data_IF_300937254511
#
_entry.id   IF_300937254511
#
_cell.length_a   1.000
_cell.length_b   1.000
_cell.length_c   1.000
_cell.angle_alpha   90.00
_cell.angle_beta   90.00
_cell.angle_gamma   90.00
#
_symmetry.space_group_name_H-M   'P 1'
#
loop_
_entity.id
_entity.type
_entity.pdbx_description
1 polymer ?
#
# COMPACT_ATOMS: atom_id res chain seq x y z
N UNK A 1 -18.07 -12.02 2.55
CA UNK A 1 -16.86 -11.13 1.98
C UNK A 1 -16.61 -9.95 1.10
N UNK A 2 -16.12 -8.94 1.15
CA UNK A 2 -16.25 -7.55 0.61
C UNK A 2 -15.79 -7.59 -0.53
N UNK A 3 -16.56 -6.66 -1.46
CA UNK A 3 -16.37 -6.43 -2.48
C UNK A 3 -17.01 -5.53 -3.19
N UNK A 4 -16.03 -4.91 -4.44
CA UNK A 4 -15.93 -3.59 -4.82
C UNK A 4 -17.53 -3.20 -5.17
N UNK A 5 -17.64 -1.58 -4.94
CA UNK A 5 -19.31 -0.90 -5.20
C UNK A 5 -20.13 -1.24 -5.90
N UNK A 6 -19.49 -1.54 -6.97
CA UNK A 6 -19.90 -1.53 -8.42
C UNK A 6 -20.74 -3.16 -8.71
N UNK A 7 -20.09 -4.45 -8.28
CA UNK A 7 -20.45 -5.42 -8.17
C UNK A 7 -21.57 -5.45 -6.62
N UNK A 8 -21.38 -4.75 -5.66
CA UNK A 8 -22.20 -4.85 -4.98
C UNK A 8 -23.45 -3.94 -5.12
N UNK A 9 -23.97 -3.11 -5.91
CA UNK A 9 -25.10 -2.15 -6.11
C UNK A 9 -25.73 -3.31 -7.28
N UNK A 10 -25.00 -3.84 -8.19
CA UNK A 10 -25.54 -4.76 -9.32
C UNK A 10 -26.59 -5.84 -8.67
N UNK A 11 -25.46 -6.55 -7.54
CA UNK A 11 -25.70 -7.61 -6.96
C UNK A 11 -27.60 -7.03 -6.07
N UNK A 12 -27.36 -6.18 -5.56
CA UNK A 12 -28.76 -5.60 -4.94
C UNK A 12 -29.69 -5.01 -5.93
N UNK A 13 -29.37 -4.83 -6.99
CA UNK A 13 -30.24 -4.22 -8.20
C UNK A 13 -31.35 -5.80 -8.28
N UNK A 14 -30.35 -6.69 -8.70
CA UNK A 14 -30.38 -8.22 -8.81
C UNK A 14 -31.54 -9.14 -7.77
N UNK A 15 -31.19 -8.60 -6.67
CA UNK A 15 -31.71 -8.98 -5.05
C UNK A 15 -33.24 -8.79 -4.92
N UNK A 16 -33.37 -7.62 -5.31
CA UNK A 16 -34.55 -6.24 -4.87
C UNK A 16 -35.34 -6.18 -6.03
N UNK A 17 -34.74 -6.70 -7.27
CA UNK A 17 -35.66 -6.34 -8.86
C UNK A 17 -35.98 -5.03 -9.01
N UNK A 18 -35.09 -4.01 -8.45
CA UNK A 18 -35.19 -2.54 -8.63
C UNK A 18 -33.75 -2.04 -9.37
N UNK A 19 -33.77 -0.95 -10.09
CA UNK A 19 -32.58 -0.38 -10.56
C UNK A 19 -31.71 0.49 -9.54
N UNK A 20 -32.38 0.99 -7.96
CA UNK A 20 -32.01 1.74 -7.38
C UNK A 20 -32.76 0.99 -5.79
N UNK A 21 -31.30 -0.20 -5.47
CA UNK A 21 -31.99 -0.92 -4.28
C UNK A 21 -32.09 0.02 -2.77
N UNK A 22 -31.69 1.12 -2.66
CA UNK A 22 -31.70 1.71 -1.69
C UNK A 22 -31.97 3.48 -2.22
N UNK A 23 -32.79 3.84 -1.80
CA UNK A 23 -32.99 5.31 -2.19
C UNK A 23 -32.08 6.35 -1.26
N UNK A 24 -31.95 7.63 -2.06
CA UNK A 24 -31.08 8.56 -1.28
C UNK A 24 -31.48 9.03 0.27
N UNK A 25 -31.25 9.03 1.33
CA UNK A 25 -31.36 8.98 2.67
C UNK A 25 -31.61 7.77 3.03
N UNK A 26 -31.85 6.50 2.59
CA UNK A 26 -32.33 5.06 3.23
C UNK A 26 -31.56 5.37 4.67
N UNK A 27 -30.08 5.02 4.74
CA UNK A 27 -28.91 5.14 5.84
C UNK A 27 -28.73 6.38 6.39
N UNK A 28 -29.25 7.76 6.14
CA UNK A 28 -29.11 9.51 6.76
C UNK A 28 -29.01 9.06 8.50
N UNK A 29 -29.43 7.98 8.51
CA UNK A 29 -29.52 8.22 10.27
C UNK A 29 -28.49 7.13 10.77
N UNK A 30 -28.35 6.19 10.19
CA UNK A 30 -27.72 5.03 10.24
C UNK A 30 -26.15 5.92 10.47
N UNK A 31 -25.66 6.69 9.81
CA UNK A 31 -24.30 7.42 9.01
C UNK A 31 -24.68 8.95 10.04
N UNK A 32 -25.44 8.86 10.95
CA UNK A 32 -25.38 10.35 11.56
C UNK A 32 -24.26 10.70 12.96
N UNK A 33 -24.28 9.53 12.94
CA UNK A 33 -23.26 9.31 14.38
C UNK A 33 -21.69 9.18 14.11
N UNK A 34 -21.68 8.95 12.86
CA UNK A 34 -20.10 9.41 11.88
C UNK A 34 -20.38 10.25 11.08
N UNK A 35 -20.25 11.88 11.75
CA UNK A 35 -20.25 12.81 10.83
C UNK A 35 -18.89 13.06 9.95
N UNK A 36 -17.99 12.60 10.59
CA UNK A 36 -16.44 12.77 10.28
C UNK A 36 -16.23 11.67 8.74
N UNK A 37 -17.25 10.59 8.89
CA UNK A 37 -17.01 9.44 7.75
C UNK A 37 -18.11 10.19 6.42
N UNK A 38 -19.02 10.49 7.08
CA UNK A 38 -20.11 11.30 5.69
C UNK A 38 -18.83 12.33 5.37
N UNK A 39 -18.02 13.27 5.46
CA UNK A 39 -17.21 13.97 5.55
C UNK A 39 -15.96 13.81 4.59
N UNK A 40 -15.17 12.58 4.62
CA UNK A 40 -14.51 11.81 3.82
C UNK A 40 -15.47 11.26 2.34
N UNK A 41 -16.68 10.15 2.78
CA UNK A 41 -17.07 9.88 1.75
C UNK A 41 -16.92 11.10 0.25
N UNK A 42 -16.59 10.14 -0.88
CA UNK A 42 -17.37 11.04 -2.24
C UNK A 42 -18.01 10.23 -3.03
N UNK A 43 -18.74 10.69 -3.73
CA UNK A 43 -19.83 9.59 -4.39
C UNK A 43 -19.18 9.55 -6.02
N UNK A 44 -18.32 10.35 -6.46
CA UNK A 44 -17.03 10.05 -7.42
C UNK A 44 -16.68 9.63 -7.86
N UNK A 45 -15.49 8.77 -6.49
CA UNK A 45 -14.97 7.96 -6.23
C UNK A 45 -15.69 6.27 -6.25
N UNK A 46 -17.14 6.47 -6.29
CA UNK A 46 -17.75 4.95 -5.88
C UNK A 46 -18.81 4.98 -6.72
N UNK A 47 -18.73 5.40 -7.74
CA UNK A 47 -20.07 4.78 -9.54
C UNK A 47 -21.19 5.83 -8.46
N UNK A 48 -20.49 6.96 -8.33
CA UNK A 48 -22.33 8.01 -8.21
C UNK A 48 -23.34 7.56 -7.01
N UNK A 49 -22.98 6.47 -6.42
CA UNK A 49 -23.55 5.85 -5.22
C UNK A 49 -23.06 6.87 -3.92
N UNK A 50 -24.37 7.41 -3.64
CA UNK A 50 -24.12 8.13 -2.23
C UNK A 50 -24.19 7.55 -0.82
N UNK A 51 -23.29 7.89 -0.10
CA UNK A 51 -23.11 6.97 1.43
C UNK A 51 -24.36 6.41 2.21
N UNK A 52 -25.21 7.65 1.92
CA UNK A 52 -26.85 7.33 2.25
C UNK A 52 -28.04 5.89 2.11
N UNK A 53 -27.08 5.22 1.02
CA UNK A 53 -27.99 4.07 0.24
C UNK A 53 -26.94 2.87 0.92
N UNK A 54 -25.85 3.11 1.39
CA UNK A 54 -25.02 1.96 2.33
C UNK A 54 -25.27 1.85 3.40
N UNK A 55 -25.79 0.60 3.54
CA UNK A 55 -25.77 0.43 5.01
C UNK A 55 -24.25 0.02 5.98
N UNK A 56 -24.18 0.33 7.03
CA UNK A 56 -22.99 0.94 7.39
C UNK A 56 -22.46 -0.73 7.60
N UNK A 57 -23.31 -2.18 8.07
CA UNK A 57 -22.89 -3.15 8.30
C UNK A 57 -22.61 -4.01 6.95
N UNK A 58 -22.38 -3.21 5.35
CA UNK A 58 -21.92 -3.36 4.21
C UNK A 58 -20.80 -4.54 3.85
N UNK A 59 -20.96 -5.18 3.88
CA UNK A 59 -19.40 -5.90 2.90
C UNK A 59 -19.27 -5.49 1.77
N UNK A 60 -19.04 -4.04 2.00
CA UNK A 60 -18.44 -3.56 0.49
C UNK A 60 -17.02 -2.63 0.49
N UNK A 61 -16.66 -2.37 -0.61
CA UNK A 61 -15.10 -1.58 -0.31
C UNK A 61 -15.70 -0.30 -1.01
N UNK A 62 -15.25 0.55 0.22
CA UNK A 62 -15.37 2.02 -0.44
C UNK A 62 -14.26 2.93 -0.64
N UNK A 63 -14.24 3.86 -1.59
CA UNK A 63 -13.28 4.54 -1.41
C UNK A 63 -13.27 5.87 -0.59
N UNK A 64 -12.50 5.96 0.33
CA UNK A 64 -12.64 7.47 1.49
C UNK A 64 -11.56 8.64 1.19
N UNK A 65 -11.70 10.05 0.85
CA UNK A 65 -10.51 11.01 0.87
C UNK A 65 -10.84 11.54 2.19
N UNK A 66 -9.76 11.54 3.18
CA UNK A 66 -9.44 12.02 4.30
C UNK A 66 -9.43 13.80 4.16
N UNK A 67 -9.20 14.11 5.45
CA UNK A 67 -8.94 15.53 5.32
C UNK A 67 -7.66 15.90 4.98
N UNK A 68 -6.41 15.30 4.84
CA UNK A 68 -5.49 15.40 4.33
C UNK A 68 -5.42 14.99 2.56
N UNK A 69 -6.18 14.91 2.00
CA UNK A 69 -6.48 14.60 0.83
C UNK A 69 -5.69 13.39 -0.04
N UNK A 70 -5.88 11.96 1.21
CA UNK A 70 -5.29 11.06 0.77
C UNK A 70 -6.71 10.30 0.31
N UNK A 71 -6.39 9.64 -0.56
CA UNK A 71 -7.52 8.56 -1.07
C UNK A 71 -6.88 7.26 -0.61
N UNK A 72 -8.01 6.29 -0.30
CA UNK A 72 -7.74 5.27 0.49
C UNK A 72 -9.09 4.07 0.48
N UNK A 73 -8.95 2.62 0.33
CA UNK A 73 -9.92 1.78 0.23
C UNK A 73 -10.32 1.28 1.81
N UNK A 74 -11.17 1.42 2.08
CA UNK A 74 -11.97 0.44 3.44
C UNK A 74 -13.14 0.22 3.47
N UNK A 75 -13.70 -0.77 4.21
CA UNK A 75 -14.99 -1.32 4.39
C UNK A 75 -15.83 -0.30 5.41
N UNK A 76 -16.77 0.06 5.43
CA UNK A 76 -17.82 1.02 6.76
C UNK A 76 -17.34 0.43 7.77
N UNK A 77 -17.43 -1.10 8.44
CA UNK A 77 -16.97 -1.48 9.58
C UNK A 77 -15.31 -1.26 9.89
N UNK A 78 -14.48 -1.29 8.49
CA UNK A 78 -12.86 -1.09 9.04
C UNK A 78 -12.70 0.49 9.36
N UNK A 79 -13.68 1.36 8.93
CA UNK A 79 -13.42 2.76 8.45
C UNK A 79 -14.37 3.16 9.82
N UNK A 80 -15.15 2.28 10.97
CA UNK A 80 -15.54 2.39 12.29
C UNK A 80 -15.36 2.01 13.50
N UNK A 81 -14.22 0.94 13.22
CA UNK A 81 -13.73 0.00 14.26
C UNK A 81 -11.80 0.11 15.13
N UNK A 82 -11.68 1.76 13.92
CA UNK A 82 -10.36 2.18 14.35
C UNK A 82 -9.48 1.50 15.43
N UNK A 83 -8.16 1.79 15.18
CA UNK A 83 -7.22 0.99 16.19
C UNK A 83 -6.52 2.20 16.88
N UNK A 84 -6.59 1.65 18.37
CA UNK A 84 -5.82 2.39 19.44
C UNK A 84 -6.68 3.56 20.12
N UNK A 85 -6.04 3.98 20.87
CA UNK A 85 -5.96 4.62 22.54
C UNK A 85 -6.30 6.12 22.25
N UNK A 86 -5.67 6.56 20.93
CA UNK A 86 -5.18 8.21 20.55
C UNK A 86 -6.09 8.80 20.09
N UNK A 87 -6.93 9.91 21.05
CA UNK A 87 -7.97 10.30 20.59
C UNK A 87 -7.19 11.53 19.21
N UNK A 88 -6.63 11.62 18.18
CA UNK A 88 -6.80 12.49 17.21
C UNK A 88 -8.13 12.83 16.99
N UNK A 89 -8.17 14.26 17.19
CA UNK A 89 -9.63 14.83 16.00
C UNK A 89 -10.00 14.70 14.71
N UNK A 90 -9.16 13.76 14.19
CA UNK A 90 -8.97 14.00 12.71
C UNK A 90 -9.54 12.33 12.45
N UNK A 91 -10.05 12.20 11.20
CA UNK A 91 -10.87 10.90 10.52
C UNK A 91 -10.16 9.92 10.73
N UNK A 92 -9.97 8.69 10.80
CA UNK A 92 -9.03 7.54 10.54
C UNK A 92 -8.74 7.50 9.25
N UNK A 93 -7.27 7.48 8.72
CA UNK A 93 -6.64 7.14 7.48
C UNK A 93 -5.25 6.45 7.79
N UNK A 94 -5.01 5.61 7.33
CA UNK A 94 -4.34 4.57 7.22
C UNK A 94 -2.63 5.07 6.63
N UNK A 95 -2.55 6.37 5.94
CA UNK A 95 -1.52 6.97 5.49
C UNK A 95 -1.37 8.23 6.65
N UNK A 96 -2.64 8.84 7.38
CA UNK A 96 -2.33 10.15 8.50
C UNK A 96 -2.11 9.38 9.62
N UNK A 97 -2.63 7.88 9.75
CA UNK A 97 -2.06 7.21 11.15
C UNK A 97 -0.59 6.71 11.01
N UNK A 98 -0.12 6.34 10.18
CA UNK A 98 1.48 6.45 9.65
C UNK A 98 2.12 7.62 9.98
N UNK A 99 1.52 8.78 9.45
CA UNK A 99 2.33 10.28 9.67
C UNK A 99 2.22 10.55 10.55
N UNK A 100 1.20 10.08 12.13
CA UNK A 100 1.19 10.41 13.14
C UNK A 100 2.62 10.29 14.07
N UNK A 101 3.11 11.18 14.10
CA UNK A 101 4.19 11.56 15.18
C UNK A 101 3.45 11.13 17.20
N UNK A 102 3.85 10.30 17.72
CA UNK A 102 3.64 10.08 18.84
C UNK A 102 3.55 11.28 19.68
N UNK A 103 2.89 11.77 19.95
CA UNK A 103 2.66 13.02 20.92
C UNK A 103 3.60 12.63 22.40
N UNK A 104 4.73 12.76 22.40
CA UNK A 104 5.90 12.48 23.53
C UNK A 104 4.66 12.99 24.94
N UNK A 105 4.47 12.38 26.37
CA UNK A 105 4.11 13.07 27.06
C UNK A 105 4.58 14.07 27.76
N UNK A 106 4.21 15.24 27.67
CA UNK A 106 4.52 16.40 28.37
C UNK A 106 5.34 15.84 29.77
N UNK A 107 6.45 16.31 30.29
CA UNK A 107 7.51 16.08 31.40
C UNK A 107 6.37 16.54 32.05
N UNK A 108 5.81 15.65 33.53
CA UNK A 108 4.72 16.16 34.34
C UNK A 108 6.02 17.50 35.46
N UNK A 109 5.34 18.15 35.90
CA UNK A 109 5.91 18.56 36.69
C UNK A 109 6.55 17.86 37.64
N UNK A 110 7.88 18.20 37.88
CA UNK A 110 8.46 17.26 38.87
C UNK A 110 7.36 17.27 40.31
N UNK A 111 6.98 16.11 40.96
CA UNK A 111 6.86 16.64 42.03
C UNK A 111 7.56 16.11 43.26
N UNK A 112 7.17 16.88 44.95
CA UNK A 112 8.23 16.66 45.45
C UNK A 112 8.75 15.72 46.32
N UNK A 113 9.09 15.57 46.53
CA UNK A 113 10.12 14.23 47.34
C UNK A 113 8.98 14.15 48.94
N UNK A 114 8.44 12.68 48.59
CA UNK A 114 8.19 12.17 49.48
C UNK A 114 7.28 10.48 48.97
N UNK A 115 7.89 9.39 49.71
CA UNK A 115 7.09 8.19 49.40
C UNK A 115 7.04 7.02 48.00
N UNK A 116 7.55 6.06 48.54
CA UNK A 116 8.33 5.18 47.50
C UNK A 116 7.29 4.97 46.36
N UNK A 117 7.50 4.57 45.30
CA UNK A 117 7.24 4.01 44.33
C UNK A 117 6.60 2.58 44.15
N UNK A 118 4.84 2.39 44.40
CA UNK A 118 4.19 1.37 43.78
C UNK A 118 5.59 0.43 42.73
N UNK A 119 5.54 -0.65 43.51
CA UNK A 119 6.30 -1.44 41.89
C UNK A 119 5.57 -2.08 41.16
N UNK A 120 5.66 -1.19 39.59
CA UNK A 120 4.99 -1.78 38.84
C UNK A 120 5.33 -2.82 38.18
N UNK A 121 4.10 -3.43 37.43
CA UNK A 121 4.64 -4.84 37.05
C UNK A 121 5.37 -4.18 35.54
N UNK A 122 6.73 -5.86 35.90
CA UNK A 122 7.73 -5.82 35.14
C UNK A 122 6.89 -5.66 33.37
N UNK A 123 6.89 -5.04 33.14
CA UNK A 123 6.43 -5.50 31.20
C UNK A 123 7.51 -6.46 30.70
N UNK A 124 7.18 -7.15 30.42
CA UNK A 124 7.54 -8.91 29.95
C UNK A 124 8.36 -8.10 29.03
N UNK A 125 9.41 -8.62 28.63
CA UNK A 125 10.82 -8.23 27.55
C UNK A 125 10.36 -8.59 26.49
N UNK A 126 9.95 -7.76 25.36
CA UNK A 126 9.66 -7.82 24.10
C UNK A 126 10.98 -8.89 23.81
N UNK A 127 11.09 -10.02 23.29
CA UNK A 127 12.06 -10.65 22.63
C UNK A 127 12.22 -10.01 21.34
N UNK A 128 13.34 -9.68 21.34
CA UNK A 128 14.34 -9.19 20.31
C UNK A 128 13.83 -10.20 18.93
N UNK A 129 13.37 -9.40 18.05
CA UNK A 129 13.21 -10.56 16.90
C UNK A 129 14.47 -10.71 16.31
N UNK A 130 14.44 -11.78 15.81
CA UNK A 130 15.94 -12.60 15.38
C UNK A 130 15.90 -11.56 13.73
N UNK A 131 16.79 -11.08 13.54
CA UNK A 131 16.88 -10.32 12.36
C UNK A 131 17.41 -11.34 11.47
N UNK A 132 17.68 -11.99 10.57
CA UNK A 132 18.64 -12.28 9.59
C UNK A 132 19.90 -11.81 9.41
N UNK A 133 21.05 -12.54 9.87
CA UNK A 133 22.70 -12.47 9.69
C UNK A 133 22.45 -12.40 8.42
N UNK A 134 22.44 -12.95 7.22
CA UNK A 134 22.93 -13.14 5.65
C UNK A 134 22.85 -11.49 5.00
N UNK A 135 22.08 -10.75 5.35
CA UNK A 135 21.90 -8.93 4.88
C UNK A 135 23.74 -9.12 5.06
N UNK A 136 24.23 -8.74 4.36
CA UNK A 136 25.41 -7.73 3.51
C UNK A 136 25.83 -6.43 4.32
N UNK A 137 26.55 -6.11 5.17
CA UNK A 137 26.78 -4.62 5.73
C UNK A 137 26.90 -3.16 4.79
N UNK A 138 25.78 -3.15 4.55
CA UNK A 138 25.69 -2.24 3.09
C UNK A 138 24.94 -1.05 3.62
N UNK A 139 25.77 0.41 2.61
CA UNK A 139 24.40 1.56 3.00
C UNK A 139 23.00 1.49 2.64
N UNK A 140 22.59 1.99 3.52
CA UNK A 140 20.81 2.12 3.28
C UNK A 140 20.57 2.20 1.66
N UNK A 141 19.62 1.96 0.93
CA UNK A 141 19.37 2.34 -0.05
C UNK A 141 20.73 1.20 -1.28
N UNK A 142 21.30 0.75 -0.92
CA UNK A 142 22.43 0.18 -1.70
C UNK A 142 21.81 -1.10 -2.58
N UNK A 143 21.68 -1.63 -3.75
CA UNK A 143 21.25 -2.44 -4.80
C UNK A 143 22.34 -3.63 -4.50
N UNK A 144 22.19 -4.61 -4.02
CA UNK A 144 22.71 -5.72 -4.60
C UNK A 144 22.08 -6.98 -4.61
N UNK A 145 23.19 -8.03 -4.90
CA UNK A 145 22.58 -9.31 -4.86
C UNK A 145 22.25 -10.14 -3.82
N UNK A 146 21.06 -10.59 -3.37
CA UNK A 146 20.55 -11.15 -2.16
C UNK A 146 20.64 -13.08 -2.01
N UNK A 147 21.74 -13.21 -0.82
CA UNK A 147 21.41 -14.75 -1.08
C UNK A 147 19.90 -15.58 0.05
N UNK A 148 19.28 -14.36 0.36
CA UNK A 148 18.24 -14.65 1.01
C UNK A 148 17.00 -14.43 -0.37
N UNK A 149 16.76 -13.65 -1.14
CA UNK A 149 15.77 -13.41 -1.92
C UNK A 149 14.84 -14.41 -2.77
N UNK A 150 14.00 -14.79 -2.90
CA UNK A 150 13.22 -15.84 -3.35
C UNK A 150 13.83 -16.35 -5.00
N UNK A 151 13.89 -17.15 -5.39
CA UNK A 151 14.61 -17.52 -6.91
C UNK A 151 13.78 -16.51 -7.81
N UNK A 152 14.01 -16.30 -8.59
CA UNK A 152 13.17 -15.59 -9.67
C UNK A 152 12.10 -16.21 -10.42
N UNK A 153 10.51 -15.65 -9.59
CA UNK A 153 9.24 -16.15 -9.55
C UNK A 153 8.49 -16.87 -10.80
N UNK A 154 8.75 -16.37 -12.07
CA UNK A 154 7.79 -16.56 -13.30
C UNK A 154 8.69 -16.61 -14.32
N UNK A 155 8.60 -17.10 -15.57
CA UNK A 155 8.41 -17.10 -16.90
C UNK A 155 8.33 -15.93 -17.40
N UNK A 156 7.20 -15.03 -16.50
CA UNK A 156 6.54 -13.85 -16.90
C UNK A 156 7.44 -12.44 -16.45
N UNK A 157 8.23 -13.06 -14.99
CA UNK A 157 9.32 -11.53 -14.91
C UNK A 157 10.20 -12.05 -15.62
N UNK A 158 10.91 -13.41 -16.12
CA UNK A 158 12.65 -13.38 -16.89
C UNK A 158 11.48 -12.89 -18.44
N UNK A 159 10.45 -12.80 -19.05
CA UNK A 159 10.37 -11.94 -20.51
C UNK A 159 9.36 -10.41 -20.07
N UNK A 160 9.48 -10.10 -19.06
CA UNK A 160 9.33 -8.66 -18.82
C UNK A 160 10.89 -7.91 -18.51
N UNK A 161 11.95 -8.94 -18.24
CA UNK A 161 12.96 -8.50 -17.91
C UNK A 161 14.14 -8.42 -19.08
N UNK A 162 13.82 -9.65 -19.75
CA UNK A 162 14.45 -9.54 -21.22
C UNK A 162 13.79 -8.96 -22.25
N UNK A 163 12.41 -8.22 -22.17
CA UNK A 163 12.20 -7.55 -23.35
C UNK A 163 12.10 -5.85 -23.05
N UNK A 164 12.68 -5.30 -21.50
CA UNK A 164 12.89 -4.35 -21.19
C UNK A 164 14.28 -4.28 -21.34
N UNK A 165 15.13 -4.86 -21.24
CA UNK A 165 16.42 -5.12 -21.40
C UNK A 165 17.01 -4.85 -23.67
N UNK A 166 15.92 -4.93 -24.01
CA UNK A 166 16.04 -4.47 -25.38
C UNK A 166 15.69 -2.99 -25.69
N UNK A 167 15.24 -2.00 -24.63
CA UNK A 167 14.78 -0.36 -24.65
C UNK A 167 15.95 -0.27 -23.42
N UNK A 168 16.61 -0.58 -22.75
CA UNK A 168 17.32 -0.01 -21.75
C UNK A 168 17.94 -0.95 -21.41
N UNK A 169 19.34 -0.02 -21.09
CA UNK A 169 20.94 -0.83 -20.44
C UNK A 169 20.22 -0.66 -19.04
N UNK A 170 20.56 -1.74 -18.11
CA UNK A 170 20.40 -2.13 -16.57
C UNK A 170 21.44 -2.98 -16.10
N UNK A 171 21.85 -3.17 -15.00
CA UNK A 171 23.04 -4.19 -14.35
C UNK A 171 22.44 -5.32 -14.49
N UNK A 172 22.76 -6.45 -14.76
CA UNK A 172 21.80 -7.60 -14.52
C UNK A 172 22.17 -8.13 -13.10
N UNK A 173 20.98 -8.90 -12.69
CA UNK A 173 21.65 -10.23 -11.61
C UNK A 173 21.65 -9.01 -10.07
N UNK A 174 21.00 -7.86 -10.25
CA UNK A 174 20.54 -7.17 -9.10
C UNK A 174 19.24 -7.75 -8.35
N UNK A 175 19.03 -8.41 -7.01
CA UNK A 175 17.75 -8.95 -6.47
C UNK A 175 17.76 -8.42 -4.99
N UNK A 176 18.51 -7.56 -4.47
CA UNK A 176 17.65 -6.93 -3.44
C UNK A 176 18.30 -4.91 -3.53
N UNK A 177 17.32 -4.75 -2.43
CA UNK A 177 17.77 -3.24 -1.73
C UNK A 177 18.02 -2.83 -0.28
N UNK A 178 18.86 -2.73 -0.29
CA UNK A 178 19.42 -2.67 1.49
C UNK A 178 18.11 -1.60 2.36
N UNK A 179 17.58 -1.72 3.01
CA UNK A 179 16.36 -1.18 4.08
C UNK A 179 16.66 -0.58 5.09
N UNK A 180 16.53 1.06 5.38
CA UNK A 180 16.84 1.44 6.79
C UNK A 180 16.26 0.86 7.89
N UNK A 181 15.46 0.11 8.13
CA UNK A 181 14.20 -0.36 8.71
C UNK A 181 14.06 -1.98 8.65
N UNK A 182 13.84 -2.77 9.44
CA UNK A 182 13.81 -4.41 9.00
C UNK A 182 12.24 -4.23 8.27
N UNK A 183 12.47 -5.61 7.84
CA UNK A 183 10.97 -5.69 6.98
C UNK A 183 10.98 -6.93 6.72
N UNK A 184 9.55 -7.45 7.92
CA UNK A 184 9.47 -8.81 8.27
C UNK A 184 10.96 -8.85 9.42
N UNK A 185 11.72 -10.33 8.85
CA UNK A 185 13.04 -10.65 9.79
C UNK A 185 14.50 -10.44 8.62
N UNK A 186 13.97 -9.17 8.02
CA UNK A 186 14.83 -9.31 6.91
C UNK A 186 15.14 -7.20 6.69
N UNK A 187 16.69 -7.04 6.51
CA UNK A 187 17.02 -5.47 6.25
C UNK A 187 17.07 -4.81 4.84
N UNK A 188 16.07 -6.01 4.09
CA UNK A 188 16.77 -5.99 2.83
C UNK A 188 14.80 -6.52 1.88
N UNK A 189 14.69 -5.57 0.80
CA UNK A 189 13.45 -5.75 0.07
C UNK A 189 14.05 -6.26 -1.25
N UNK A 190 12.58 -7.48 -1.90
CA UNK A 190 13.43 -8.41 -3.05
C UNK A 190 11.70 -7.58 -4.32
N UNK A 191 12.10 -6.88 -4.81
CA UNK A 191 12.09 -6.10 -6.16
C UNK A 191 11.99 -7.02 -7.09
N UNK A 192 11.11 -7.20 -8.02
CA UNK A 192 10.87 -8.70 -9.30
C UNK A 192 12.47 -7.80 -10.41
N UNK A 193 12.50 -6.60 -10.22
CA UNK A 193 12.93 -6.14 -11.41
C UNK A 193 14.08 -4.91 -10.32
N UNK A 194 15.31 -4.79 -10.30
CA UNK A 194 15.77 -3.37 -9.47
C UNK A 194 16.92 -2.78 -10.44
N UNK A 195 16.35 -1.56 -10.94
CA UNK A 195 17.05 -0.69 -11.90
C UNK A 195 18.38 0.51 -10.91
N UNK A 196 19.35 -0.25 -10.91
CA UNK A 196 20.26 0.74 -9.88
C UNK A 196 20.47 2.12 -9.90
N UNK A 197 20.87 2.10 -11.22
CA UNK A 197 21.48 3.63 -11.61
C UNK A 197 20.29 4.37 -11.68
N UNK A 198 18.83 4.52 -11.95
CA UNK A 198 17.55 4.73 -12.13
C UNK A 198 17.20 4.77 -10.49
N UNK A 199 17.49 4.22 -9.10
CA UNK A 199 16.90 4.25 -8.15
C UNK A 199 15.39 3.84 -7.84
N UNK A 200 15.08 2.60 -9.16
CA UNK A 200 13.26 1.95 -9.40
C UNK A 200 13.33 0.87 -9.11
N UNK A 201 12.43 0.19 -8.63
CA UNK A 201 12.21 -0.92 -7.88
C UNK A 201 10.93 -1.45 -9.24
N UNK A 202 10.88 -2.36 -9.94
CA UNK A 202 10.07 -2.91 -10.53
C UNK A 202 8.98 -3.72 -9.95
N UNK A 203 7.70 -4.19 -9.59
CA UNK A 203 6.84 -5.18 -9.35
C UNK A 203 6.10 -5.62 -10.44
N UNK A 204 6.16 -6.85 -10.44
CA UNK A 204 4.79 -7.48 -11.63
C UNK A 204 3.87 -7.85 -10.51
N UNK A 205 2.56 -7.69 -10.55
CA UNK A 205 1.56 -8.44 -9.40
C UNK A 205 0.32 -9.19 -10.93
N UNK A 206 0.45 -9.83 -10.80
CA UNK A 206 -0.71 -11.11 -11.06
C UNK A 206 -1.62 -11.97 -10.12
N UNK A 207 -2.88 -11.60 -10.04
CA UNK A 207 -3.66 -11.88 -10.17
C UNK A 207 -3.73 -13.67 -9.29
N UNK A 208 -2.63 -14.31 -9.92
CA UNK A 208 -2.53 -15.90 -9.64
C UNK A 208 -3.31 -16.36 -10.14
N UNK A 209 -3.35 -18.02 -9.61
CA UNK A 209 -4.36 -19.00 -9.68
C UNK A 209 -5.42 -18.62 -9.44
N UNK A 210 -5.67 -18.18 -8.00
CA UNK A 210 -7.02 -18.09 -7.12
C UNK A 210 -7.76 -16.66 -7.34
N UNK A 211 -7.24 -15.88 -7.46
CA UNK A 211 -7.63 -14.64 -7.92
C UNK A 211 -7.63 -13.67 -6.04
N UNK A 212 -6.56 -14.35 -5.52
CA UNK A 212 -7.06 -13.68 -4.04
C UNK A 212 -5.32 -12.86 -3.68
N UNK A 213 -4.47 -12.90 -4.81
CA UNK A 213 -3.25 -12.52 -4.74
C UNK A 213 -3.34 -11.31 -4.82
N UNK A 214 -2.30 -9.79 -3.77
CA UNK A 214 -2.95 -8.90 -3.75
C UNK A 214 -4.31 -8.04 -3.12
N UNK A 215 -4.83 -8.81 -2.28
CA UNK A 215 -5.88 -8.18 -1.56
C UNK A 215 -5.80 -8.21 -0.12
N UNK A 216 -6.70 -7.65 0.44
CA UNK A 216 -6.59 -7.38 1.65
C UNK A 216 -5.07 -7.48 2.72
N UNK A 217 -4.39 -7.97 3.60
CA UNK A 217 -2.80 -7.81 4.64
C UNK A 217 -2.10 -8.09 3.69
N UNK A 218 -2.16 -9.09 2.40
CA UNK A 218 -0.87 -8.31 1.68
C UNK A 218 -1.09 -7.40 1.07
N UNK A 219 -1.78 -6.59 0.24
CA UNK A 219 -1.65 -5.42 -0.33
C UNK A 219 -1.10 -4.67 1.03
N UNK A 220 -1.58 -4.33 2.05
CA UNK A 220 -0.85 -3.79 3.38
C UNK A 220 0.63 -4.19 3.55
N UNK A 221 1.10 -5.18 3.35
CA UNK A 221 2.71 -5.70 3.01
C UNK A 221 2.90 -5.20 2.08
N UNK A 222 2.51 -5.31 1.09
CA UNK A 222 3.13 -4.00 -0.84
C UNK A 222 3.51 -2.98 -0.47
N UNK A 223 2.03 -2.15 0.10
CA UNK A 223 2.61 -0.79 0.70
C UNK A 223 3.80 -0.56 1.55
N UNK A 224 3.51 -1.33 2.40
CA UNK A 224 4.96 -1.47 4.08
C UNK A 224 6.47 -1.74 3.33
N UNK A 225 6.25 -2.44 1.71
CA UNK A 225 7.09 -2.93 1.01
C UNK A 225 8.36 -1.59 0.34
N UNK A 226 6.67 -1.18 -0.41
CA UNK A 226 6.72 0.24 -1.29
C UNK A 226 7.36 1.51 -0.42
N UNK A 227 6.73 1.44 1.08
CA UNK A 227 7.10 2.80 1.69
C UNK A 227 8.92 2.19 1.88
N UNK A 228 8.85 1.26 2.57
CA UNK A 228 10.47 1.02 3.17
C UNK A 228 11.60 1.37 1.94
N UNK A 229 11.61 1.12 0.50
CA UNK A 229 12.37 0.92 -0.17
C UNK A 229 12.03 3.00 -0.55
N UNK A 230 11.03 3.17 -0.98
CA UNK A 230 10.96 4.70 -1.05
C UNK A 230 11.57 5.65 0.17
N UNK A 231 11.63 5.13 1.58
CA UNK A 231 12.28 5.48 2.49
C UNK A 231 13.85 5.15 2.72
N UNK A 232 14.46 4.55 1.37
CA UNK A 232 15.91 4.04 1.07
C UNK A 232 16.01 4.58 -0.04
N UNK A 233 15.18 5.49 -0.61
CA UNK A 233 15.56 6.35 -1.85
C UNK A 233 15.01 5.99 -3.33
N UNK A 234 14.54 4.71 -3.27
CA UNK A 234 14.17 3.82 -3.97
C UNK A 234 12.34 4.81 -4.67
N UNK A 235 12.31 4.64 -6.03
CA UNK A 235 10.80 5.07 -6.52
C UNK A 235 10.68 3.35 -6.79
N UNK A 236 9.16 3.18 -6.77
CA UNK A 236 8.57 1.81 -7.17
C UNK A 236 7.25 2.16 -8.42
N UNK A 237 7.17 1.18 -9.31
CA UNK A 237 6.55 0.97 -10.20
C UNK A 237 6.08 -0.20 -10.31
N UNK A 238 5.24 -0.32 -9.82
CA UNK A 238 3.85 -1.85 -9.90
C UNK A 238 3.56 -1.96 -11.20
N UNK A 239 3.46 -2.86 -11.90
CA UNK A 239 2.68 -3.62 -12.99
C UNK A 239 1.70 -4.41 -12.60
N UNK A 240 0.15 -3.96 -12.16
CA UNK A 240 -0.47 -4.83 -12.05
C UNK A 240 -1.34 -5.22 -13.12
N UNK A 241 -1.81 -6.51 -13.13
CA UNK A 241 -2.39 -7.28 -14.18
C UNK A 241 -3.69 -8.31 -13.66
N UNK A 242 -4.76 -7.88 -14.55
CA UNK A 242 -6.00 -8.65 -14.63
C UNK A 242 -7.07 -7.47 -14.17
N UNK A 243 -7.53 -7.66 -13.04
CA UNK A 243 -8.50 -6.87 -12.27
C UNK A 243 -7.94 -6.22 -10.95
N UNK A 244 -6.61 -6.15 -11.09
CA UNK A 244 -6.31 -5.48 -9.87
C UNK A 244 -6.34 -4.04 -9.88
N UNK A 245 -6.99 -2.89 -8.70
CA UNK A 245 -6.67 -1.53 -9.04
C UNK A 245 -5.07 -1.13 -8.80
N UNK A 246 -5.53 0.43 -9.49
CA UNK A 246 -3.19 1.00 -8.64
C UNK A 246 -3.62 1.07 -7.23
N UNK A 247 -2.18 0.69 -6.74
CA UNK A 247 -2.08 1.19 -5.33
C UNK A 247 -1.36 2.64 -5.20
N UNK A 248 -0.59 2.81 -6.12
CA UNK A 248 -0.03 3.83 -6.40
C UNK A 248 0.17 5.05 -7.58
N UNK A 249 0.83 6.47 -7.96
CA UNK A 249 0.46 6.98 -8.66
C UNK A 249 1.49 6.18 -9.79
N UNK A 250 2.29 5.75 -9.85
CA UNK A 250 3.06 5.17 -10.93
C UNK A 250 2.77 3.65 -11.26
N UNK A 251 1.94 3.74 -10.84
CA UNK A 251 0.74 1.35 -11.19
C UNK A 251 0.77 1.76 -12.76
N UNK A 252 1.05 0.87 -13.34
CA UNK A 252 0.56 0.43 -14.74
C UNK A 252 -0.21 -0.65 -14.91
N UNK A 253 -1.45 -0.54 -15.48
CA UNK A 253 -2.52 -1.48 -15.40
C UNK A 253 -2.34 -2.07 -16.75
N UNK A 254 -1.89 -3.85 -16.93
CA UNK A 254 -1.84 -4.52 -17.94
C UNK A 254 -2.56 -5.47 -17.95
N UNK A 255 -2.75 -6.48 -19.33
CA UNK A 255 -3.08 -7.78 -19.37
C UNK A 255 -2.09 -8.50 -19.13
N UNK A 256 -1.05 -8.41 -19.52
CA UNK A 256 0.50 -8.49 -19.36
C UNK A 256 1.57 -8.40 -19.82
N UNK A 257 2.41 -9.14 -20.16
CA UNK A 257 3.54 -8.73 -20.60
C UNK A 257 3.74 -8.35 -22.16
N UNK A 258 3.98 -7.15 -22.30
CA UNK A 258 3.45 -6.70 -23.96
C UNK A 258 4.43 -5.63 -24.47
N UNK A 259 5.11 -4.95 -26.18
CA UNK A 259 5.83 -4.41 -26.37
C UNK A 259 5.59 -3.29 -25.37
N UNK A 260 4.58 -2.91 -25.68
CA UNK A 260 3.59 -1.87 -25.40
C UNK A 260 3.28 -1.46 -23.67
N UNK A 261 3.08 -2.36 -23.28
CA UNK A 261 3.70 -2.28 -21.37
C UNK A 261 5.29 -2.27 -21.21
N UNK A 262 6.09 -2.06 -21.99
CA UNK A 262 7.62 -2.03 -21.47
C UNK A 262 7.76 -0.51 -22.13
N UNK A 263 6.97 -0.23 -23.35
CA UNK A 263 7.02 1.38 -23.93
C UNK A 263 6.56 2.06 -22.91
N UNK A 264 5.73 2.11 -22.07
CA UNK A 264 5.24 2.89 -21.28
C UNK A 264 5.66 2.77 -19.76
N UNK A 265 6.14 1.49 -19.56
CA UNK A 265 7.49 1.45 -18.60
C UNK A 265 8.18 2.78 -18.39
N UNK A 266 8.81 2.32 -19.54
CA UNK A 266 10.06 3.42 -20.28
C UNK A 266 9.87 4.68 -19.60
N UNK A 267 7.75 4.97 -20.16
CA UNK A 267 7.84 6.76 -20.25
C UNK A 267 7.85 6.60 -18.69
N UNK A 268 7.11 5.92 -17.72
CA UNK A 268 6.71 6.09 -16.42
C UNK A 268 8.05 6.58 -16.03
N UNK A 269 9.66 5.92 -16.22
CA UNK A 269 11.27 5.95 -15.69
C UNK A 269 10.58 7.62 -15.79
N UNK A 270 10.72 7.79 -16.93
CA UNK A 270 11.06 9.40 -17.89
C UNK A 270 10.19 10.48 -16.83
N UNK A 271 8.84 9.99 -16.53
CA UNK A 271 8.00 11.09 -15.63
C UNK A 271 8.74 10.56 -13.97
N UNK A 272 9.73 9.67 -13.60
CA UNK A 272 10.30 9.58 -12.60
C UNK A 272 11.54 10.31 -12.14
N UNK A 273 12.37 10.12 -13.17
CA UNK A 273 14.11 10.57 -12.86
C UNK A 273 14.03 11.30 -14.32
N UNK A 274 13.39 11.98 -15.06
CA UNK A 274 13.53 12.58 -16.06
C UNK A 274 13.96 12.08 -17.26
N UNK A 275 13.61 12.94 -18.31
CA UNK A 275 13.75 12.23 -19.89
C UNK A 275 15.28 11.84 -20.16
N UNK A 276 16.61 12.80 -19.34
CA UNK A 276 17.49 12.99 -19.64
C UNK A 276 18.31 12.08 -19.48
N UNK A 277 18.09 11.60 -18.43
CA UNK A 277 18.16 10.37 -17.36
C UNK A 277 18.15 9.12 -17.65
N UNK A 278 16.95 8.94 -18.22
CA UNK A 278 16.48 7.40 -18.71
C UNK A 278 17.08 7.00 -20.25
N UNK A 279 16.79 8.05 -21.01
CA UNK A 279 17.38 8.30 -22.20
C UNK A 279 19.06 8.04 -22.21
N UNK A 280 19.89 8.37 -21.61
CA UNK A 280 21.12 7.96 -21.82
C UNK A 280 21.20 6.48 -21.43
N UNK A 281 20.37 5.90 -21.39
CA UNK A 281 20.40 4.28 -20.60
C UNK A 281 19.45 3.77 -21.72
N UNK A 282 19.36 4.43 -23.07
CA UNK A 282 18.16 3.71 -23.49
C UNK A 282 19.02 2.83 -24.81
N UNK A 283 18.63 1.74 -25.41
CA UNK A 283 19.05 1.34 -26.35
C UNK A 283 18.76 1.64 -27.51
#
# INVERSE_FOLDING_TARGET
MAEAIGRWWERRRFSRGVDVPYAVGTYREAWSSYPVLVRQYRPEYNDGIVLSQIPPAADVFLCWLCDSGHLFVATPEEQRSRPGRERRRSSWCPECAVLAKPRSPRAAPEPPPEASPPVAPRRAPVRARRLCAKTPELPVGEAFVSRCAPPPASAVEARLRAMLAERLEFEPGLTAVRLGRPFFDHVEAWPDIVLGELRVAIEYDSTGRHGLEHVGRREEADRRKDRALRSAGWEVVRVRTGRLLPLGPHDLLASGVTGALVDRLVDELREIRGSLLVDAWSR
#
